data_IF_367058263486
#
_entry.id   IF_367058263486
#
_cell.length_a   1.000
_cell.length_b   1.000
_cell.length_c   1.000
_cell.angle_alpha   90.00
_cell.angle_beta   90.00
_cell.angle_gamma   90.00
#
_symmetry.space_group_name_H-M   'P 1'
#
loop_
_entity.id
_entity.type
_entity.pdbx_description
1 polymer ?
#
# COMPACT_ATOMS: atom_id res chain seq x y z
N UNK A 1 4.28 25.59 16.24
CA UNK A 1 4.16 23.80 16.62
C UNK A 1 3.51 23.73 15.18
N UNK A 2 4.70 23.12 14.31
CA UNK A 2 5.10 22.44 13.23
C UNK A 2 4.33 20.97 12.84
N UNK A 3 3.40 20.83 12.51
CA UNK A 3 2.54 20.13 11.93
C UNK A 3 3.31 19.56 10.84
N UNK A 4 4.21 18.95 10.33
CA UNK A 4 4.48 18.30 8.82
C UNK A 4 3.98 16.86 8.94
N UNK A 5 2.07 17.10 9.20
CA UNK A 5 1.70 16.35 8.26
C UNK A 5 1.74 16.11 6.64
N UNK A 6 3.01 14.92 6.46
CA UNK A 6 2.77 15.12 4.73
C UNK A 6 1.66 14.68 4.05
N UNK A 7 1.87 15.49 3.07
CA UNK A 7 -0.08 15.66 2.34
C UNK A 7 0.35 13.97 1.94
N UNK A 8 -0.33 13.41 2.08
CA UNK A 8 -0.71 11.85 1.84
C UNK A 8 -1.77 12.05 0.44
N UNK A 9 -1.05 12.00 -0.67
CA UNK A 9 -1.31 12.21 -1.77
C UNK A 9 -3.30 11.78 -2.07
N UNK A 10 -3.71 12.21 -2.76
CA UNK A 10 -5.16 11.59 -3.46
C UNK A 10 -5.20 10.10 -3.64
N UNK A 11 -3.91 10.04 -4.52
CA UNK A 11 -3.36 8.44 -5.29
C UNK A 11 -2.96 7.39 -4.34
N UNK A 12 -2.44 8.11 -3.09
CA UNK A 12 -2.01 7.23 -1.98
C UNK A 12 -3.22 6.86 -0.89
N UNK A 13 -4.29 7.56 -1.13
CA UNK A 13 -5.56 7.80 0.32
C UNK A 13 -6.26 6.12 -0.63
N UNK A 14 -6.58 7.00 -2.40
CA UNK A 14 -7.39 5.45 -3.03
C UNK A 14 -6.76 4.32 -2.68
N UNK A 15 -5.24 3.91 -3.03
CA UNK A 15 -4.77 2.83 -3.23
C UNK A 15 -4.67 2.02 -1.51
N UNK A 16 -4.48 2.65 -0.66
CA UNK A 16 -4.38 2.51 0.36
C UNK A 16 -6.07 2.24 1.12
N UNK A 17 -6.94 2.86 0.86
CA UNK A 17 -8.45 2.45 0.91
C UNK A 17 -8.65 1.09 0.39
N UNK A 18 -8.24 0.73 -0.97
CA UNK A 18 -8.47 -0.41 -1.80
C UNK A 18 -7.66 -1.46 -1.23
N UNK A 19 -6.57 -1.23 -0.40
CA UNK A 19 -6.08 -2.22 0.11
C UNK A 19 -6.67 -3.01 1.27
N UNK A 20 -7.59 -1.95 2.06
CA UNK A 20 -8.18 -2.12 3.24
C UNK A 20 -7.22 -1.23 4.19
N UNK A 21 -6.60 -0.46 4.47
CA UNK A 21 -5.55 -0.11 5.29
C UNK A 21 -6.44 1.21 5.89
N UNK A 22 -7.55 1.86 5.21
CA UNK A 22 -8.21 2.73 5.72
C UNK A 22 -9.26 2.80 5.36
N UNK A 23 -10.51 3.34 5.45
CA UNK A 23 -11.51 3.41 5.12
C UNK A 23 -11.74 4.19 3.85
N UNK A 24 -13.03 4.54 3.46
CA UNK A 24 -13.50 6.33 2.71
C UNK A 24 -12.79 7.23 3.05
N UNK A 25 -13.36 7.60 4.41
CA UNK A 25 -13.06 9.04 5.21
C UNK A 25 -11.53 9.16 5.25
N UNK A 26 -11.02 8.05 5.17
CA UNK A 26 -8.93 8.18 5.11
C UNK A 26 -8.80 7.63 6.48
N UNK A 27 -10.23 6.96 7.43
CA UNK A 27 -9.22 7.11 8.83
C UNK A 27 -8.65 5.55 8.66
N UNK A 28 -7.67 4.88 9.56
CA UNK A 28 -7.45 3.87 9.60
C UNK A 28 -8.34 2.95 10.08
N UNK A 29 -8.34 1.43 9.33
CA UNK A 29 -9.55 0.36 9.27
C UNK A 29 -8.54 -0.95 9.60
N UNK A 30 -6.98 -0.91 9.16
CA UNK A 30 -6.49 -2.32 9.88
C UNK A 30 -5.52 -2.33 10.31
N UNK A 31 -5.89 -2.77 11.84
CA UNK A 31 -5.26 -3.00 12.85
C UNK A 31 -3.83 -3.11 12.75
N UNK A 32 -2.87 -4.22 11.96
CA UNK A 32 -1.76 -4.07 11.60
C UNK A 32 -1.03 -2.66 11.20
N UNK A 33 -1.79 -2.11 10.14
CA UNK A 33 -1.29 -0.70 9.74
C UNK A 33 -1.28 0.06 10.56
N UNK A 34 -2.28 0.40 11.43
CA UNK A 34 -2.16 1.13 12.34
C UNK A 34 -1.04 1.13 13.64
N UNK A 35 -0.93 -0.50 14.03
CA UNK A 35 -0.19 -0.66 14.95
C UNK A 35 1.27 -0.99 14.39
N UNK A 36 1.84 -0.32 13.01
CA UNK A 36 2.71 -0.31 12.07
C UNK A 36 3.26 -1.94 12.38
N UNK A 37 2.76 -2.65 12.69
CA UNK A 37 3.08 -4.29 12.65
C UNK A 37 2.83 -5.00 11.35
N UNK A 38 2.37 -4.32 10.30
CA UNK A 38 1.90 -4.97 8.60
C UNK A 38 3.13 -5.35 8.40
N UNK A 39 3.49 -6.66 8.03
CA UNK A 39 4.85 -6.93 7.13
C UNK A 39 4.67 -6.57 5.58
N UNK A 40 5.76 -6.29 4.80
CA UNK A 40 5.74 -6.00 3.56
C UNK A 40 5.13 -7.30 2.68
N UNK A 41 4.91 -8.74 3.14
CA UNK A 41 4.47 -9.92 2.71
C UNK A 41 3.10 -9.19 2.77
N UNK A 42 2.48 -9.26 3.83
CA UNK A 42 1.00 -8.92 3.76
C UNK A 42 0.71 -7.95 3.23
N UNK A 43 1.37 -6.55 3.02
CA UNK A 43 0.93 -5.33 2.25
C UNK A 43 1.03 -5.90 0.65
N UNK A 44 1.72 -7.20 0.48
CA UNK A 44 1.71 -7.42 -1.33
C UNK A 44 0.69 -8.79 -1.35
N UNK A 45 0.37 -9.18 -0.26
CA UNK A 45 -0.82 -9.45 -0.31
C UNK A 45 -2.18 -9.11 -0.57
N UNK A 46 -2.31 -8.13 0.33
CA UNK A 46 -3.51 -6.45 0.14
C UNK A 46 -3.58 -6.48 -0.82
N UNK A 47 -2.26 -5.96 -1.12
CA UNK A 47 -1.96 -5.40 -2.71
C UNK A 47 -2.45 -6.30 -4.10
N UNK A 48 -2.25 -7.50 -4.07
CA UNK A 48 -2.60 -8.28 -5.18
C UNK A 48 -4.09 -8.55 -5.26
N UNK A 49 -4.43 -8.56 -4.14
CA UNK A 49 -6.40 -8.52 -3.99
C UNK A 49 -7.20 -7.13 -4.50
N UNK A 50 -6.22 -6.55 -4.12
CA UNK A 50 -7.05 -4.82 -4.69
C UNK A 50 -6.78 -4.58 -5.88
N UNK A 51 -6.18 -5.40 -6.35
CA UNK A 51 -5.79 -5.04 -8.69
C UNK A 51 -6.69 -5.91 -8.55
N UNK A 52 -6.92 -6.88 -7.94
CA UNK A 52 -8.05 -7.66 -9.09
C UNK A 52 -9.52 -7.48 -8.61
N UNK A 53 -9.94 -6.80 -7.37
CA UNK A 53 -10.86 -6.05 -6.80
C UNK A 53 -11.45 -4.68 -7.49
N UNK A 54 -10.45 -4.07 -7.87
CA UNK A 54 -10.19 -2.56 -8.04
C UNK A 54 -9.29 -2.39 -9.75
N UNK A 55 -9.29 -2.83 -10.54
CA UNK A 55 -8.30 -2.93 -11.81
C UNK A 55 -8.23 -1.69 -12.44
N UNK A 56 -9.43 -0.91 -12.43
CA UNK A 56 -9.07 0.88 -12.22
C UNK A 56 -8.02 1.52 -11.69
N UNK A 57 -7.98 1.25 -10.19
CA UNK A 57 -7.30 2.04 -9.52
C UNK A 57 -5.55 1.65 -9.38
N UNK A 58 -5.45 1.07 -10.45
CA UNK A 58 -3.87 -0.17 -10.53
C UNK A 58 -2.65 0.90 -10.05
N UNK A 59 -2.96 2.12 -10.77
CA UNK A 59 -1.40 2.98 -10.05
C UNK A 59 -1.60 3.31 -8.83
N UNK A 60 -2.70 4.05 -8.14
CA UNK A 60 -2.83 4.09 -6.82
C UNK A 60 -2.61 3.13 -5.71
N UNK A 61 -3.11 1.90 -6.27
CA UNK A 61 -2.92 0.32 -5.90
C UNK A 61 -1.06 -0.12 -5.51
N UNK A 62 -0.75 0.02 -6.21
CA UNK A 62 0.76 0.12 -6.61
C UNK A 62 1.53 0.81 -5.84
N UNK A 63 1.26 2.11 -5.85
CA UNK A 63 2.07 3.24 -4.88
C UNK A 63 1.39 3.37 -3.78
N UNK A 64 0.49 2.37 -2.91
CA UNK A 64 -0.18 2.52 -1.81
C UNK A 64 0.74 1.07 -1.15
N UNK A 65 0.81 0.24 -2.23
CA UNK A 65 1.43 -1.43 -1.97
C UNK A 65 3.02 -0.97 -1.32
N UNK A 66 3.41 0.11 -2.03
CA UNK A 66 5.32 0.74 -2.17
C UNK A 66 5.08 1.86 -1.15
N UNK A 67 4.04 2.41 -0.40
CA UNK A 67 3.91 3.26 0.68
C UNK A 67 4.02 2.19 1.87
N UNK A 68 3.19 1.65 2.12
CA UNK A 68 2.86 0.46 3.39
C UNK A 68 4.42 -0.09 3.22
N UNK A 69 4.61 -0.67 2.40
CA UNK A 69 6.06 -1.53 2.18
C UNK A 69 7.43 -0.51 3.34
N UNK A 70 7.14 0.48 2.27
CA UNK A 70 8.51 1.71 2.79
C UNK A 70 8.23 1.94 4.09
N UNK A 71 7.46 1.92 4.71
CA UNK A 71 6.66 2.63 6.22
C UNK A 71 7.76 1.41 7.37
N UNK A 72 7.61 0.27 6.82
CA UNK A 72 8.42 -1.23 7.25
C UNK A 72 9.45 -1.77 6.99
N UNK A 73 10.23 -1.11 6.38
CA UNK A 73 11.57 -1.02 5.69
C UNK A 73 12.28 -0.44 6.16
N UNK A 74 13.47 -0.82 6.38
CA UNK A 74 15.00 -0.17 7.46
C UNK A 74 15.79 1.05 6.29
N UNK A 75 15.35 -0.01 5.09
CA UNK A 75 16.23 0.56 3.67
C UNK A 75 15.55 0.21 2.52
N UNK A 76 16.61 0.95 1.28
CA UNK A 76 16.37 0.83 0.06
C UNK A 76 16.36 -0.79 -0.46
N UNK A 77 16.81 -1.75 0.44
CA UNK A 77 17.33 -3.31 -0.28
C UNK A 77 16.14 -4.17 0.23
N UNK A 78 15.79 -3.66 1.57
CA UNK A 78 14.22 -4.08 1.89
C UNK A 78 12.82 -3.89 1.06
N UNK A 79 12.88 -2.76 0.44
CA UNK A 79 11.91 -2.22 -0.09
C UNK A 79 12.26 -3.04 -1.71
N UNK A 80 13.39 -3.31 -2.22
CA UNK A 80 13.59 -3.46 -3.59
C UNK A 80 13.17 -5.09 -3.79
N UNK A 81 13.02 -5.84 -2.42
CA UNK A 81 12.87 -7.34 -2.53
C UNK A 81 11.53 -7.28 -2.74
N UNK A 82 10.28 -6.70 -2.82
CA UNK A 82 9.17 -6.89 -3.05
C UNK A 82 8.89 -6.18 -4.67
N UNK A 83 9.80 -5.70 -5.44
CA UNK A 83 9.71 -4.89 -6.76
C UNK A 83 9.46 -6.75 -7.38
N UNK A 84 9.67 -7.43 -7.34
CA UNK A 84 9.82 -8.98 -8.38
C UNK A 84 7.88 -9.10 -8.29
N UNK A 85 7.48 -8.87 -6.57
CA UNK A 85 6.02 -9.47 -6.35
C UNK A 85 5.30 -8.08 -6.70
N UNK A 86 5.51 -6.85 -7.34
CA UNK A 86 4.77 -6.10 -7.48
C UNK A 86 4.64 -6.21 -8.98
N UNK A 87 5.39 -6.39 -9.63
CA UNK A 87 5.56 -6.80 -11.49
C UNK A 87 4.78 -7.95 -11.29
N UNK A 88 4.73 -9.27 -10.73
CA UNK A 88 3.95 -10.48 -11.15
C UNK A 88 2.43 -10.22 -10.78
N UNK A 89 2.38 -9.42 -9.82
CA UNK A 89 1.11 -8.99 -9.20
C UNK A 89 0.11 -8.31 -10.83
N UNK A 90 0.57 -7.49 -11.05
CA UNK A 90 0.31 -6.44 -12.31
C UNK A 90 0.28 -7.52 -13.05
N UNK A 91 1.17 -8.39 -13.46
CA UNK A 91 1.26 -9.36 -14.92
C UNK A 91 -0.39 -10.17 -14.49
N UNK A 92 -0.25 -10.99 -13.37
CA UNK A 92 -1.16 -11.50 -13.58
C UNK A 92 -2.88 -11.00 -13.12
N UNK A 93 -3.07 -9.82 -13.03
CA UNK A 93 -4.05 -8.90 -12.79
C UNK A 93 -4.25 -7.97 -14.03
N UNK A 94 -3.84 -8.25 -15.08
CA UNK A 94 -3.39 -7.50 -15.97
C UNK A 94 -4.55 -7.90 -17.20
#
# INVERSE_FOLDING_TARGET
MNKTAGETSLATTIGMASMGCIDSEGQPKCSKFVNASCSGMRAMTCMSNALQDYPEARAEILLAGLTVVSKSSKNILEIRKFVPRMEMAVQVTA
#
